data_IF_662004642611
#
_entry.id   IF_662004642611
#
_cell.length_a   1.000
_cell.length_b   1.000
_cell.length_c   1.000
_cell.angle_alpha   90.00
_cell.angle_beta   90.00
_cell.angle_gamma   90.00
#
_symmetry.space_group_name_H-M   'P 1'
#
loop_
_entity.id
_entity.type
_entity.pdbx_description
1 polymer ?
#
# COMPACT_ATOMS: atom_id res chain seq x y z
N UNK A 1 1.84 13.84 -21.46
CA UNK A 1 2.85 13.29 -20.62
C UNK A 1 4.13 14.26 -20.20
N UNK A 2 4.16 14.56 -18.94
CA UNK A 2 5.77 14.67 -18.76
C UNK A 2 6.74 13.60 -18.85
N UNK A 3 7.76 14.26 -19.79
CA UNK A 3 9.21 13.40 -19.70
C UNK A 3 9.57 12.78 -18.04
N UNK A 4 9.92 11.82 -18.10
CA UNK A 4 10.47 11.17 -16.84
C UNK A 4 12.15 12.42 -16.80
N UNK A 5 12.55 12.74 -15.63
CA UNK A 5 13.41 13.38 -14.97
C UNK A 5 14.98 12.07 -15.60
N UNK A 6 15.98 13.08 -15.83
CA UNK A 6 17.49 12.14 -16.64
C UNK A 6 17.79 11.29 -15.63
N UNK A 7 17.62 12.07 -14.08
CA UNK A 7 18.53 11.27 -13.27
C UNK A 7 17.73 9.95 -12.97
N UNK A 8 16.41 10.06 -13.24
CA UNK A 8 15.68 9.03 -12.47
C UNK A 8 15.61 7.78 -13.70
N UNK A 9 16.06 8.12 -14.89
CA UNK A 9 16.37 6.97 -15.56
C UNK A 9 17.84 6.86 -15.94
N UNK A 10 18.08 7.57 -15.21
CA UNK A 10 19.86 7.02 -14.99
C UNK A 10 19.51 6.03 -13.79
N UNK A 11 19.51 6.14 -12.92
CA UNK A 11 19.17 5.44 -11.72
C UNK A 11 18.36 3.69 -11.77
N UNK A 12 17.32 4.56 -12.37
CA UNK A 12 16.37 3.21 -12.74
C UNK A 12 17.02 2.07 -13.03
N UNK A 13 17.95 1.96 -13.86
CA UNK A 13 18.80 1.32 -14.47
C UNK A 13 19.54 0.49 -13.69
N UNK A 14 19.71 0.90 -12.44
CA UNK A 14 20.58 0.43 -11.60
C UNK A 14 19.96 -0.69 -10.25
N UNK A 15 18.83 -0.99 -10.50
CA UNK A 15 17.62 -1.75 -9.95
C UNK A 15 17.80 -3.38 -10.58
N UNK A 16 17.99 -4.00 -9.69
CA UNK A 16 17.71 -5.52 -10.48
C UNK A 16 16.39 -6.08 -10.17
N UNK A 17 15.72 -6.49 -11.27
CA UNK A 17 14.43 -6.66 -11.74
C UNK A 17 14.76 -8.02 -12.05
N UNK A 18 15.29 -9.15 -11.64
CA UNK A 18 16.08 -10.18 -12.64
C UNK A 18 14.85 -11.26 -11.34
N UNK A 19 14.34 -11.06 -10.69
CA UNK A 19 13.40 -11.42 -10.37
C UNK A 19 12.44 -11.07 -10.96
N UNK A 20 11.59 -10.25 -11.03
CA UNK A 20 10.47 -9.84 -10.99
C UNK A 20 10.15 -10.26 -13.08
N UNK A 21 11.14 -9.75 -13.48
CA UNK A 21 11.24 -10.30 -15.21
C UNK A 21 11.21 -11.95 -15.21
N UNK A 22 11.60 -12.87 -14.69
CA UNK A 22 11.88 -13.77 -14.82
C UNK A 22 10.46 -14.67 -14.25
N UNK A 23 10.16 -13.93 -13.21
CA UNK A 23 8.47 -14.42 -13.16
C UNK A 23 7.63 -14.78 -14.04
N UNK A 24 6.97 -15.91 -14.38
CA UNK A 24 6.40 -15.92 -15.08
C UNK A 24 4.94 -15.51 -15.60
N UNK A 25 4.27 -15.24 -14.39
CA UNK A 25 3.18 -14.38 -14.37
C UNK A 25 3.02 -13.10 -14.05
N UNK A 26 3.98 -12.49 -13.97
CA UNK A 26 4.50 -11.34 -14.25
C UNK A 26 4.53 -10.71 -15.60
N UNK A 27 5.49 -11.51 -16.06
CA UNK A 27 5.76 -11.59 -17.60
C UNK A 27 4.46 -11.97 -18.25
N UNK A 28 3.51 -12.57 -17.73
CA UNK A 28 2.34 -12.99 -18.49
C UNK A 28 1.19 -11.33 -18.25
N UNK A 29 1.36 -11.41 -17.37
CA UNK A 29 0.74 -9.84 -16.97
C UNK A 29 1.28 -8.16 -17.86
N UNK A 30 2.64 -8.55 -18.27
CA UNK A 30 3.10 -7.55 -18.80
C UNK A 30 2.73 -7.88 -20.25
N UNK A 31 3.03 -8.97 -20.67
CA UNK A 31 2.54 -8.91 -22.16
C UNK A 31 1.63 -8.74 -22.41
N UNK A 32 0.38 -9.07 -21.93
CA UNK A 32 -1.09 -8.89 -22.06
C UNK A 32 -1.59 -7.75 -21.38
N UNK A 33 -1.00 -6.87 -20.78
CA UNK A 33 -0.95 -5.76 -19.61
C UNK A 33 -2.38 -4.95 -20.11
N UNK A 34 -2.66 -4.24 -21.68
CA UNK A 34 -3.84 -3.88 -22.32
C UNK A 34 -4.95 -4.56 -22.44
N UNK A 35 -4.90 -5.68 -22.61
CA UNK A 35 -6.20 -6.89 -22.84
C UNK A 35 -6.72 -7.05 -21.68
N UNK A 36 -5.37 -7.57 -20.38
CA UNK A 36 -5.91 -7.67 -19.30
C UNK A 36 -7.06 -6.72 -18.18
N UNK A 37 -6.00 -5.32 -18.43
CA UNK A 37 -6.91 -3.70 -18.34
C UNK A 37 -8.27 -3.72 -19.21
N UNK A 38 -8.30 -3.69 -20.37
CA UNK A 38 -9.55 -3.79 -20.99
C UNK A 38 -10.65 -4.84 -20.66
N UNK A 39 -9.85 -5.46 -20.07
CA UNK A 39 -11.32 -6.72 -19.89
C UNK A 39 -11.49 -6.46 -18.42
N UNK A 40 -10.90 -6.74 -17.22
CA UNK A 40 -11.11 -6.44 -16.22
C UNK A 40 -11.20 -4.83 -15.70
N UNK A 41 -10.68 -4.27 -15.99
CA UNK A 41 -10.61 -2.74 -15.68
C UNK A 41 -11.86 -1.98 -16.26
N UNK A 42 -12.56 -2.20 -17.46
CA UNK A 42 -13.42 -1.67 -18.38
C UNK A 42 -14.71 -2.77 -18.15
N UNK A 43 -14.58 -3.52 -19.25
CA UNK A 43 -15.62 -4.74 -19.39
C UNK A 43 -16.01 -5.57 -18.89
N UNK A 44 -15.54 -6.33 -18.18
CA UNK A 44 -16.40 -6.68 -16.88
C UNK A 44 -16.88 -6.37 -16.24
N UNK A 45 -16.19 -5.25 -15.33
CA UNK A 45 -17.39 -4.14 -14.39
C UNK A 45 -18.05 -3.49 -15.09
N UNK A 46 -18.19 -3.18 -16.48
CA UNK A 46 -19.42 -2.62 -16.98
C UNK A 46 -20.69 -3.87 -17.16
N UNK A 47 -20.67 -4.74 -17.98
CA UNK A 47 -21.18 -5.94 -17.87
C UNK A 47 -22.10 -6.55 -16.82
N UNK A 48 -21.41 -6.76 -15.85
CA UNK A 48 -21.69 -7.28 -14.37
C UNK A 48 -22.86 -6.23 -14.12
N UNK A 49 -22.89 -4.81 -13.60
CA UNK A 49 -24.51 -4.46 -13.49
C UNK A 49 -25.40 -4.59 -14.50
N UNK A 50 -24.92 -4.43 -15.62
CA UNK A 50 -26.51 -4.48 -16.85
C UNK A 50 -26.97 -6.03 -16.77
N UNK A 51 -25.82 -6.95 -16.93
CA UNK A 51 -26.25 -8.63 -17.17
C UNK A 51 -26.85 -9.15 -15.53
N UNK A 52 -26.32 -8.80 -14.90
CA UNK A 52 -26.10 -9.69 -13.75
C UNK A 52 -27.52 -8.86 -12.42
N UNK A 53 -27.69 -7.75 -12.15
CA UNK A 53 -27.87 -6.60 -11.83
C UNK A 53 -28.97 -5.95 -11.89
N UNK A 54 -29.39 -6.17 -14.11
CA UNK A 54 -30.62 -5.73 -14.57
C UNK A 54 -30.61 -4.37 -14.73
N UNK A 55 -28.72 -3.88 -14.32
CA UNK A 55 -29.44 -2.22 -14.56
C UNK A 55 -29.02 -1.80 -16.01
N UNK A 56 -29.38 -0.13 -16.15
CA UNK A 56 -29.04 0.54 -17.05
C UNK A 56 -27.47 0.88 -17.66
N UNK A 57 -27.43 1.01 -18.95
CA UNK A 57 -26.41 0.74 -19.36
C UNK A 57 -25.78 2.17 -19.35
N UNK A 58 -26.42 3.07 -19.06
CA UNK A 58 -26.06 4.78 -18.42
C UNK A 58 -25.66 4.90 -17.18
N UNK A 59 -26.29 4.06 -15.98
CA UNK A 59 -25.88 3.63 -14.77
C UNK A 59 -24.62 2.83 -14.23
N UNK A 60 -24.62 1.98 -14.83
CA UNK A 60 -23.29 1.22 -15.30
C UNK A 60 -22.15 1.25 -15.78
N UNK A 61 -22.65 2.73 -16.63
CA UNK A 61 -21.12 3.53 -16.92
C UNK A 61 -20.68 4.30 -16.50
N UNK A 62 -22.16 5.27 -15.37
CA UNK A 62 -21.93 6.57 -14.68
C UNK A 62 -20.80 5.85 -13.63
N UNK A 63 -21.59 4.53 -12.75
CA UNK A 63 -20.84 4.27 -11.35
C UNK A 63 -19.78 3.65 -11.53
N UNK A 64 -19.01 2.87 -13.05
CA UNK A 64 -17.76 1.80 -12.80
C UNK A 64 -16.79 2.50 -13.80
N UNK A 65 -17.34 3.61 -14.76
CA UNK A 65 -15.83 4.29 -15.66
C UNK A 65 -16.00 5.95 -14.47
N UNK A 66 -16.96 6.45 -14.00
CA UNK A 66 -16.32 7.42 -13.62
C UNK A 66 -16.35 7.23 -11.87
N UNK A 67 -17.66 7.33 -11.38
CA UNK A 67 -17.27 7.15 -9.98
C UNK A 67 -16.21 6.06 -9.51
N UNK A 68 -16.34 4.54 -9.79
CA UNK A 68 -15.38 3.76 -9.07
C UNK A 68 -13.98 3.97 -9.55
N UNK A 69 -13.77 4.15 -10.70
CA UNK A 69 -12.28 4.75 -11.45
C UNK A 69 -11.62 5.54 -11.14
N UNK A 70 -12.53 6.79 -10.95
CA UNK A 70 -11.62 7.71 -10.56
C UNK A 70 -11.20 7.60 -8.89
N UNK A 71 -12.61 7.45 -8.59
CA UNK A 71 -12.35 7.18 -6.31
C UNK A 71 -11.28 6.37 -6.48
N UNK A 72 -11.11 4.64 -7.32
CA UNK A 72 -10.41 3.84 -7.03
C UNK A 72 -8.49 4.91 -6.88
N UNK A 73 -8.34 5.54 -8.10
CA UNK A 73 -7.35 6.03 -9.10
C UNK A 73 -6.98 7.04 -7.64
N UNK A 74 -7.69 8.14 -7.19
CA UNK A 74 -7.51 8.83 -6.48
C UNK A 74 -7.14 8.34 -4.90
N UNK A 75 -8.00 7.48 -4.25
CA UNK A 75 -7.15 6.69 -3.47
C UNK A 75 -5.53 6.34 -3.61
N UNK A 76 -5.52 5.72 -4.76
CA UNK A 76 -3.96 4.96 -4.72
C UNK A 76 -3.46 6.17 -5.03
N UNK A 77 -3.27 6.97 -5.74
CA UNK A 77 -2.50 8.38 -5.65
C UNK A 77 -2.52 9.01 -4.01
N UNK A 78 -3.80 8.88 -3.24
CA UNK A 78 -4.00 9.35 -2.18
C UNK A 78 -2.48 8.68 -1.25
N UNK A 79 -1.93 7.98 -1.38
CA UNK A 79 -0.75 7.11 -0.73
C UNK A 79 0.61 8.08 -1.37
N UNK A 80 0.74 8.05 -2.59
CA UNK A 80 1.86 8.76 -2.55
C UNK A 80 2.20 10.35 -2.23
N UNK A 81 0.80 11.07 -1.70
CA UNK A 81 0.94 12.56 -1.71
C UNK A 81 0.75 12.84 -0.56
N UNK A 82 -0.65 12.24 -0.21
CA UNK A 82 -0.95 12.72 1.68
C UNK A 82 -0.71 12.29 2.30
N UNK A 83 -0.15 10.39 2.03
CA UNK A 83 0.85 9.57 3.05
C UNK A 83 2.17 10.68 2.85
N UNK A 84 2.87 11.49 2.31
CA UNK A 84 4.37 12.07 2.13
C UNK A 84 4.34 13.39 2.77
N UNK A 85 2.72 13.65 2.75
CA UNK A 85 2.57 15.53 3.29
C UNK A 85 2.31 15.36 4.79
N UNK A 86 1.30 14.55 4.92
CA UNK A 86 0.40 14.67 6.44
C UNK A 86 0.57 13.96 7.29
N UNK A 87 0.73 13.46 8.62
CA UNK A 87 1.06 12.07 9.13
C UNK A 87 2.15 12.40 10.52
N UNK A 88 1.95 11.21 11.17
CA UNK A 88 2.94 11.23 12.19
C UNK A 88 4.40 10.03 11.81
N UNK A 89 5.28 10.73 12.13
CA UNK A 89 6.77 9.84 11.77
C UNK A 89 7.12 9.22 12.69
N UNK A 90 6.46 7.65 13.27
CA UNK A 90 6.95 7.03 14.87
C UNK A 90 8.18 6.25 14.79
N UNK A 91 8.34 5.87 13.66
CA UNK A 91 9.41 5.06 13.10
C UNK A 91 10.70 5.82 12.75
N UNK A 92 9.99 7.02 11.50
CA UNK A 92 11.80 7.70 11.41
C UNK A 92 11.49 8.96 10.71
N UNK A 93 11.33 10.07 11.72
CA UNK A 93 11.37 11.68 11.14
C UNK A 93 11.96 11.62 10.40
N UNK A 94 13.19 11.41 9.81
CA UNK A 94 13.86 11.95 8.35
C UNK A 94 13.51 11.88 7.45
N UNK A 95 12.47 11.43 7.27
CA UNK A 95 11.50 10.96 5.61
C UNK A 95 10.73 11.33 5.74
N UNK A 96 10.16 11.67 4.14
CA UNK A 96 8.47 12.60 4.42
C UNK A 96 7.85 11.10 4.77
N UNK A 97 7.41 10.23 4.49
CA UNK A 97 6.41 8.91 4.47
C UNK A 97 6.09 9.27 6.26
N UNK A 98 4.64 9.13 6.21
CA UNK A 98 3.62 9.95 6.95
C UNK A 98 2.76 8.90 7.73
N UNK A 99 2.42 8.44 9.10
CA UNK A 99 1.45 7.24 9.03
C UNK A 99 0.06 8.11 8.95
N UNK A 100 -1.28 7.68 8.69
CA UNK A 100 -2.34 8.30 8.86
C UNK A 100 -3.54 7.16 9.34
N UNK A 101 -4.27 7.26 10.02
CA UNK A 101 -5.22 6.27 10.44
C UNK A 101 -6.89 6.39 9.59
N UNK A 102 -6.57 8.17 9.12
CA UNK A 102 -7.81 8.41 7.86
C UNK A 102 -7.27 7.23 6.69
N UNK A 103 -5.94 7.82 6.06
CA UNK A 103 -5.62 6.99 4.72
C UNK A 103 -5.75 5.24 4.99
N UNK A 104 -5.09 4.85 6.23
CA UNK A 104 -5.30 3.64 6.35
C UNK A 104 -6.36 3.25 6.02
N UNK A 105 -7.56 3.74 6.59
CA UNK A 105 -9.26 3.16 6.31
C UNK A 105 -9.69 3.09 4.98
N UNK A 106 -8.91 4.28 4.32
CA UNK A 106 -9.62 4.27 2.87
C UNK A 106 -8.40 3.51 1.70
N UNK A 107 -7.54 3.62 2.16
CA UNK A 107 -6.59 2.86 1.29
C UNK A 107 -6.72 1.25 1.81
N UNK A 108 -7.64 0.54 2.99
CA UNK A 108 -7.47 -0.43 3.32
C UNK A 108 -6.48 -1.37 3.50
N UNK A 109 -4.89 -0.58 3.81
CA UNK A 109 -4.23 -1.03 4.92
C UNK A 109 -2.23 -0.39 4.45
N UNK A 110 -2.43 0.88 3.47
CA UNK A 110 -1.67 1.30 2.91
C UNK A 110 -1.14 2.88 3.43
N UNK A 111 -1.94 2.72 4.87
CA UNK A 111 -1.77 4.03 5.54
C UNK A 111 -0.85 4.16 6.25
N UNK A 112 -0.53 3.74 6.69
CA UNK A 112 0.82 3.29 7.84
C UNK A 112 2.23 3.57 6.99
N UNK A 113 2.08 5.02 6.20
CA UNK A 113 3.50 4.73 4.95
C UNK A 113 4.68 4.75 5.72
N UNK A 114 4.71 5.95 6.91
CA UNK A 114 6.03 5.85 7.67
C UNK A 114 6.71 4.61 8.56
N UNK A 115 5.43 3.60 8.51
CA UNK A 115 6.13 2.36 9.02
C UNK A 115 6.96 1.54 7.61
N UNK A 116 5.73 1.54 6.43
CA UNK A 116 6.43 1.06 5.20
C UNK A 116 7.68 1.96 4.84
N UNK A 117 8.09 2.37 4.80
CA UNK A 117 9.44 3.25 4.20
C UNK A 117 10.51 2.57 5.16
N UNK A 118 10.33 2.12 6.62
CA UNK A 118 10.87 1.83 7.40
C UNK A 118 11.43 0.59 7.86
N UNK A 119 10.21 -0.39 7.36
CA UNK A 119 10.45 -1.78 6.96
C UNK A 119 9.98 -2.24 5.57
N UNK A 120 10.38 -2.13 4.59
CA UNK A 120 9.71 -1.69 2.84
C UNK A 120 9.72 -3.95 3.40
N UNK A 121 10.17 -4.85 3.64
CA UNK A 121 10.36 -6.16 3.67
C UNK A 121 9.12 -6.53 4.52
N UNK A 122 8.88 -6.20 5.42
CA UNK A 122 7.31 -6.72 5.89
C UNK A 122 5.93 -6.62 5.13
N UNK A 123 5.32 -7.96 5.49
CA UNK A 123 4.55 -8.39 4.44
C UNK A 123 3.33 -7.80 4.76
N UNK A 124 2.90 -6.94 6.19
CA UNK A 124 2.05 -6.73 6.61
C UNK A 124 1.37 -5.09 6.09
N UNK A 125 2.92 -4.07 5.78
CA UNK A 125 3.08 -2.87 5.50
C UNK A 125 2.38 -1.90 6.90
N UNK A 126 2.70 -2.55 8.02
CA UNK A 126 1.64 -1.90 9.53
C UNK A 126 2.19 -2.89 10.64
N UNK A 127 2.88 -2.12 11.98
CA UNK A 127 3.32 -2.50 13.11
C UNK A 127 1.63 -2.75 14.04
N UNK A 128 1.14 -1.71 13.85
CA UNK A 128 -0.09 -1.78 14.86
C UNK A 128 -1.19 -2.58 14.60
N UNK A 129 -2.28 -3.20 15.59
CA UNK A 129 -2.72 -4.78 15.39
C UNK A 129 -3.91 -4.34 14.91
N UNK A 130 -3.64 -3.23 14.03
CA UNK A 130 -5.65 -2.85 13.09
C UNK A 130 -5.68 -4.08 11.64
N UNK A 131 -4.69 -4.71 12.01
CA UNK A 131 -5.51 -5.71 10.94
C UNK A 131 -7.12 -6.26 10.80
N UNK A 132 -7.95 -5.40 11.33
CA UNK A 132 -9.33 -5.13 10.59
C UNK A 132 -9.55 -4.53 10.01
N UNK A 133 -8.65 -3.22 9.67
CA UNK A 133 -8.71 -2.48 8.13
C UNK A 133 -7.90 -2.58 7.00
N UNK A 134 -6.47 -3.38 8.23
CA UNK A 134 -5.85 -3.84 6.91
C UNK A 134 -6.42 -4.77 6.65
N UNK A 135 -7.63 -5.05 5.21
CA UNK A 135 -7.77 -6.03 4.28
C UNK A 135 -6.82 -6.72 3.46
N UNK A 136 -5.94 -6.46 3.00
CA UNK A 136 -4.90 -6.53 2.38
C UNK A 136 -3.66 -7.78 2.97
N UNK A 137 -3.53 -7.50 4.30
CA UNK A 137 -2.66 -8.25 5.45
C UNK A 137 -4.06 -9.99 5.89
N UNK A 138 -5.58 -9.39 5.90
CA UNK A 138 -6.28 -10.34 6.00
C UNK A 138 -6.33 -11.42 4.88
N UNK A 139 -6.07 -10.65 3.75
CA UNK A 139 -6.06 -11.88 2.67
C UNK A 139 -4.90 -12.51 2.43
N UNK A 140 -3.81 -12.27 3.01
CA UNK A 140 -2.80 -13.11 2.90
C UNK A 140 -2.44 -14.05 4.10
N UNK A 141 -2.69 -13.53 5.48
CA UNK A 141 -3.07 -14.26 6.46
C UNK A 141 -3.91 -15.63 6.11
N UNK A 142 -5.11 -15.39 5.59
CA UNK A 142 -6.00 -16.02 5.25
C UNK A 142 -5.56 -17.46 4.42
N UNK A 143 -4.81 -16.75 3.06
CA UNK A 143 -3.99 -17.34 2.30
C UNK A 143 -2.87 -18.70 2.75
N UNK A 144 -2.67 -17.62 3.79
CA UNK A 144 -1.34 -18.63 4.51
C UNK A 144 -1.68 -19.83 5.17
N UNK A 145 -3.10 -18.92 5.96
CA UNK A 145 -3.89 -20.39 6.87
C UNK A 145 -4.24 -21.58 5.57
N UNK A 146 -4.65 -21.14 4.61
CA UNK A 146 -4.69 -22.71 3.53
C UNK A 146 -3.45 -23.07 2.90
N UNK A 147 -1.95 -22.64 3.05
CA UNK A 147 -1.03 -23.30 2.81
C UNK A 147 -0.83 -22.26 1.00
N UNK A 148 -1.73 -21.51 0.54
CA UNK A 148 -1.21 -20.54 -0.78
C UNK A 148 -0.05 -19.51 -0.42
N UNK A 149 0.07 -19.16 0.65
CA UNK A 149 1.18 -18.29 0.90
C UNK A 149 2.15 -18.52 2.31
N UNK A 150 3.48 -18.20 2.34
CA UNK A 150 4.41 -19.15 3.15
C UNK A 150 5.52 -17.86 3.23
N UNK A 151 6.29 -18.04 4.07
CA UNK A 151 7.84 -16.96 4.43
C UNK A 151 7.47 -15.95 4.63
N UNK A 152 6.18 -15.38 5.37
CA UNK A 152 6.26 -14.12 6.11
C UNK A 152 6.66 -12.99 6.51
N UNK A 153 7.54 -12.34 6.10
CA UNK A 153 8.49 -11.94 6.74
C UNK A 153 7.66 -10.69 7.78
N UNK A 154 8.27 -10.48 8.48
CA UNK A 154 7.71 -9.25 9.71
C UNK A 154 9.33 -8.81 10.76
N UNK A 155 9.18 -7.84 11.02
CA UNK A 155 10.51 -7.52 11.78
C UNK A 155 10.11 -7.56 13.52
N UNK A 156 11.46 -7.95 13.98
CA UNK A 156 10.63 -8.12 15.44
C UNK A 156 11.01 -7.22 16.52
N UNK A 157 10.15 -7.45 17.16
CA UNK A 157 9.35 -6.20 18.45
C UNK A 157 10.81 -5.58 19.02
N UNK A 158 11.94 -6.34 19.13
CA UNK A 158 13.29 -5.22 19.47
C UNK A 158 13.86 -4.10 18.24
N UNK A 159 13.84 -4.76 17.14
CA UNK A 159 14.48 -4.20 16.18
C UNK A 159 13.32 -2.97 16.02
N UNK A 160 11.88 -2.76 15.85
CA UNK A 160 11.02 -1.85 15.48
C UNK A 160 10.92 -0.90 17.15
N UNK A 161 11.29 -2.03 18.22
CA UNK A 161 11.45 -0.59 19.39
C UNK A 161 12.80 0.26 19.44
N UNK A 162 14.27 -0.92 18.96
CA UNK A 162 15.26 0.14 19.01
C UNK A 162 15.23 1.06 17.77
N UNK A 163 14.42 1.13 16.53
CA UNK A 163 14.36 2.61 15.33
C UNK A 163 13.28 3.16 15.91
N UNK A 164 12.20 3.02 16.68
CA UNK A 164 11.22 4.28 17.23
C UNK A 164 12.70 4.72 18.22
N UNK A 165 13.14 4.42 19.26
CA UNK A 165 14.00 5.36 19.78
C UNK A 165 14.88 6.21 19.28
N UNK A 166 15.92 5.53 17.98
CA UNK A 166 16.90 6.02 17.69
C UNK A 166 16.09 7.33 16.35
N UNK A 167 15.22 6.85 15.88
CA UNK A 167 15.10 7.85 14.67
C UNK A 167 13.33 8.40 14.72
N UNK A 168 12.29 7.66 15.24
CA UNK A 168 11.12 7.94 16.00
C UNK A 168 11.01 9.28 16.22
N UNK A 169 10.13 10.14 15.72
CA UNK A 169 9.46 11.68 15.77
C UNK A 169 8.75 11.56 17.82
N UNK A 170 8.68 11.04 18.42
CA UNK A 170 8.31 10.49 19.35
C UNK A 170 6.92 10.37 19.75
N UNK A 171 6.20 9.95 18.58
CA UNK A 171 4.61 9.87 18.12
C UNK A 171 3.96 8.61 18.78
N UNK A 172 4.79 7.78 18.54
CA UNK A 172 4.82 6.29 18.84
C UNK A 172 4.23 5.79 20.21
N UNK A 173 2.85 5.19 20.20
CA UNK A 173 1.70 4.62 21.27
C UNK A 173 3.09 4.11 22.43
N UNK A 174 4.05 3.13 22.35
CA UNK A 174 4.80 2.93 23.40
C UNK A 174 5.80 3.45 24.20
N UNK A 175 5.70 4.49 23.17
CA UNK A 175 6.93 5.77 24.14
C UNK A 175 5.44 6.36 25.19
N UNK A 176 4.19 6.57 25.14
CA UNK A 176 3.39 7.35 26.44
C UNK A 176 3.37 6.03 27.36
N UNK A 177 3.82 5.26 27.32
CA UNK A 177 3.30 4.35 28.59
C UNK A 177 4.57 4.22 29.53
N UNK A 178 5.75 4.61 29.18
CA UNK A 178 6.99 5.33 29.49
C UNK A 178 6.88 6.32 30.35
N UNK A 179 7.52 6.71 31.20
CA UNK A 179 7.57 8.09 32.15
C UNK A 179 8.85 8.72 31.92
N UNK A 180 8.54 9.57 31.21
CA UNK A 180 9.88 10.21 30.57
C UNK A 180 10.75 10.30 32.16
N UNK A 181 11.95 10.34 31.89
CA UNK A 181 13.34 10.47 32.42
C UNK A 181 12.88 12.05 32.84
N UNK A 182 12.59 12.58 34.41
CA UNK A 182 12.60 13.92 34.82
C UNK A 182 14.00 14.66 34.05
N UNK A 183 14.39 15.54 33.08
CA UNK A 183 15.23 16.25 32.97
C UNK A 183 16.21 17.14 34.33
N UNK A 184 17.23 16.60 34.76
CA UNK A 184 17.70 16.70 35.71
C UNK A 184 18.36 18.63 35.50
#
# INVERSE_FOLDING_TARGET
>A
MMKEHPEYIEKSKLIDLSDVTSDPVVAFGEKYFLLLQLIFGLILPLMVPVYLWNDTWTRAIISQMFIRYILTLNVVWSVNSIAHAWGTRPYNKNIRPADSHFLNYVTTGEGYHNYHHAFPWDYKSAELGTNRINYATIFIDISAKLGLAYDLKCPSVELIRSIILKKGDGTHPMLSEVPRPKSD
#
